data_IF_967637710775
#
_entry.id   IF_967637710775
#
_cell.length_a   1.000
_cell.length_b   1.000
_cell.length_c   1.000
_cell.angle_alpha   90.00
_cell.angle_beta   90.00
_cell.angle_gamma   90.00
#
_symmetry.space_group_name_H-M   'P 1'
#
loop_
_entity.id
_entity.type
_entity.pdbx_description
1 polymer ?
#
# COMPACT_ATOMS: atom_id res chain seq x y z
N UNK A 1 -21.70 -1.24 -21.45
CA UNK A 1 -20.55 -2.01 -20.64
C UNK A 1 -19.98 -0.89 -19.38
N UNK A 2 -20.34 -0.29 -18.60
CA UNK A 2 -19.45 0.44 -17.88
C UNK A 2 -18.45 0.24 -17.55
N UNK A 3 -17.30 1.17 -18.52
CA UNK A 3 -15.99 0.35 -17.81
C UNK A 3 -15.11 0.89 -16.67
N UNK A 4 -14.84 -0.72 -16.01
CA UNK A 4 -14.42 -0.50 -14.57
C UNK A 4 -12.95 0.40 -14.83
N UNK A 5 -13.03 1.69 -14.15
CA UNK A 5 -11.74 2.24 -13.63
C UNK A 5 -11.19 2.33 -12.12
N UNK A 6 -9.74 2.07 -12.53
CA UNK A 6 -8.87 2.16 -11.02
C UNK A 6 -8.02 3.66 -11.28
N UNK A 7 -8.22 4.51 -10.49
CA UNK A 7 -7.86 5.05 -9.68
C UNK A 7 -6.67 5.56 -9.11
N UNK A 8 -5.68 6.11 -8.96
CA UNK A 8 -4.74 6.29 -8.00
C UNK A 8 -5.18 7.09 -6.75
N UNK A 9 -5.46 6.83 -5.57
CA UNK A 9 -5.96 7.67 -5.03
C UNK A 9 -5.25 7.84 -3.17
N UNK A 10 -3.43 6.71 -3.44
CA UNK A 10 -3.12 6.84 -1.96
C UNK A 10 -3.69 6.29 -0.86
N UNK A 11 -4.24 7.28 0.23
CA UNK A 11 -4.72 7.26 1.81
C UNK A 11 -6.09 7.49 1.19
N UNK A 12 -6.50 8.41 0.22
CA UNK A 12 -7.59 8.90 -0.10
C UNK A 12 -9.26 7.27 -0.49
N UNK A 13 -8.98 6.67 0.44
CA UNK A 13 -10.12 5.53 0.14
C UNK A 13 -10.71 5.88 1.42
N UNK A 14 -12.04 5.75 1.62
CA UNK A 14 -13.12 5.17 2.55
C UNK A 14 -13.68 4.12 2.75
N UNK A 15 -14.48 3.62 3.63
CA UNK A 15 -15.56 2.43 3.95
C UNK A 15 -16.14 2.06 3.10
N UNK A 16 -16.39 1.07 2.42
CA UNK A 16 -17.09 0.91 1.30
C UNK A 16 -15.81 0.40 0.07
N UNK A 17 -15.27 1.58 -0.40
CA UNK A 17 -14.16 1.67 -1.67
C UNK A 17 -13.62 0.20 -1.60
N UNK A 18 -13.26 -0.56 -2.80
CA UNK A 18 -12.42 -1.25 -3.29
C UNK A 18 -11.08 -0.97 -3.68
N UNK A 19 -10.04 -1.24 -2.91
CA UNK A 19 -8.45 -0.86 -3.07
C UNK A 19 -7.99 -1.77 -3.60
N UNK A 20 -6.87 -1.42 -4.19
CA UNK A 20 -6.16 -2.51 -4.71
C UNK A 20 -4.19 -1.76 -4.30
N UNK A 21 -3.91 -2.63 -3.82
CA UNK A 21 -2.05 -2.03 -3.32
C UNK A 21 -1.41 -3.58 -3.19
N UNK A 22 0.00 -2.95 -3.11
CA UNK A 22 1.14 -4.20 -3.05
C UNK A 22 1.66 -3.73 -1.91
N UNK A 23 2.24 -5.16 -1.47
CA UNK A 23 3.01 -5.10 -0.06
C UNK A 23 4.40 -5.81 -0.37
N UNK A 24 5.16 -5.89 0.75
CA UNK A 24 6.10 -6.86 1.24
C UNK A 24 6.20 -7.58 1.67
N UNK A 25 6.04 -9.28 1.72
CA UNK A 25 5.99 -10.32 3.00
C UNK A 25 7.48 -10.54 3.10
N UNK A 26 7.33 -10.49 4.47
CA UNK A 26 8.21 -10.26 5.39
C UNK A 26 8.43 -12.02 6.29
N UNK A 27 9.39 -12.51 6.54
CA UNK A 27 9.29 -13.71 7.63
C UNK A 27 10.32 -13.07 8.46
N UNK A 28 10.72 -14.31 9.43
CA UNK A 28 11.75 -13.95 10.40
C UNK A 28 13.15 -14.34 9.85
N UNK A 29 14.31 -14.36 9.82
CA UNK A 29 15.44 -14.62 9.29
C UNK A 29 15.63 -16.20 10.08
N UNK A 30 16.20 -17.61 9.01
CA UNK A 30 16.12 -18.48 10.23
C UNK A 30 17.21 -18.59 11.23
N UNK A 31 18.20 -17.66 10.74
CA UNK A 31 19.75 -17.57 11.79
C UNK A 31 19.26 -16.14 12.89
N UNK A 32 18.52 -15.18 12.51
CA UNK A 32 18.57 -14.19 13.42
C UNK A 32 16.82 -14.01 13.47
N UNK A 33 15.73 -14.04 14.54
CA UNK A 33 14.92 -14.42 14.95
C UNK A 33 14.49 -13.18 15.07
N UNK A 34 15.44 -11.76 15.44
CA UNK A 34 14.82 -10.99 15.48
C UNK A 34 15.18 -9.77 14.12
N UNK A 35 15.72 -10.27 13.54
CA UNK A 35 15.38 -9.99 12.14
C UNK A 35 14.40 -10.31 11.29
N UNK A 36 13.60 -9.45 10.76
CA UNK A 36 12.76 -9.72 9.08
C UNK A 36 13.01 -9.55 8.07
N UNK A 37 13.16 -10.55 6.85
CA UNK A 37 14.09 -10.57 5.28
C UNK A 37 12.56 -10.72 4.59
N UNK A 38 12.76 -10.20 3.90
CA UNK A 38 11.55 -9.80 2.47
C UNK A 38 12.14 -10.79 1.89
N UNK A 39 10.80 -11.79 1.92
CA UNK A 39 10.83 -13.49 1.26
C UNK A 39 10.07 -12.81 -0.28
N UNK A 40 9.16 -11.64 -0.48
CA UNK A 40 8.38 -11.51 -1.56
C UNK A 40 7.69 -10.85 -1.53
N UNK A 41 6.33 -10.74 -2.65
CA UNK A 41 5.60 -9.41 -2.51
C UNK A 41 4.31 -10.11 -3.01
N UNK A 42 3.35 -9.24 -2.48
CA UNK A 42 1.96 -9.79 -2.95
C UNK A 42 1.07 -8.50 -3.33
N UNK A 43 -0.29 -8.75 -4.27
CA UNK A 43 -0.69 -7.71 -4.59
C UNK A 43 -2.16 -8.23 -4.25
N UNK A 44 -2.88 -7.51 -3.40
CA UNK A 44 -4.28 -7.75 -2.88
C UNK A 44 -4.98 -6.67 -3.64
N UNK A 45 -6.24 -7.46 -3.80
CA UNK A 45 -7.79 -6.31 -4.00
C UNK A 45 -8.53 -6.90 -3.04
N UNK A 46 -8.98 -5.50 -1.84
CA UNK A 46 -10.06 -6.15 -1.13
C UNK A 46 -11.06 -4.53 -0.88
N UNK A 47 -12.39 -5.00 -0.77
CA UNK A 47 -12.80 -3.82 0.08
C UNK A 47 -13.05 -3.61 1.54
N UNK A 48 -12.89 -1.85 1.77
CA UNK A 48 -12.58 -1.47 2.92
C UNK A 48 -13.93 -1.88 3.86
N UNK A 49 -14.09 -2.54 4.49
CA UNK A 49 -15.28 -2.81 5.60
C UNK A 49 -14.93 -2.21 6.62
N UNK A 50 -13.73 -1.61 7.38
CA UNK A 50 -13.89 -0.65 8.54
C UNK A 50 -12.46 -0.03 8.24
N UNK A 51 -13.05 1.75 8.53
CA UNK A 51 -11.66 2.20 7.96
C UNK A 51 -11.41 3.52 9.72
N UNK A 52 -10.27 2.87 10.54
CA UNK A 52 -10.50 4.00 11.77
C UNK A 52 -9.83 4.84 11.37
N UNK A 53 -9.43 5.56 12.40
CA UNK A 53 -9.75 7.52 12.45
C UNK A 53 -8.06 7.77 12.78
N UNK A 54 -7.25 6.87 13.14
CA UNK A 54 -5.67 6.75 13.06
C UNK A 54 -5.21 5.56 12.62
N UNK A 55 -3.97 6.04 11.54
CA UNK A 55 -3.13 5.70 10.71
C UNK A 55 -2.35 4.32 11.20
N UNK A 56 -2.48 4.10 12.79
CA UNK A 56 -1.63 3.49 13.08
C UNK A 56 -2.44 1.95 13.70
N UNK A 57 -3.88 2.42 13.50
CA UNK A 57 -5.00 1.48 13.80
C UNK A 57 -5.10 0.40 12.31
N UNK A 58 -5.72 -0.30 13.10
CA UNK A 58 -6.10 -1.88 12.25
C UNK A 58 -7.25 -1.49 11.43
N UNK A 59 -7.23 -1.05 10.51
CA UNK A 59 -8.41 -1.38 9.27
C UNK A 59 -8.59 -2.67 9.04
N UNK A 60 -10.13 -3.10 8.95
CA UNK A 60 -10.50 -4.45 8.47
C UNK A 60 -10.89 -4.24 6.87
N UNK A 61 -10.64 -5.44 6.00
CA UNK A 61 -10.53 -5.47 4.76
C UNK A 61 -11.37 -6.86 4.67
N UNK A 62 -11.97 -7.08 3.33
CA UNK A 62 -12.43 -7.86 2.99
C UNK A 62 -11.97 -8.28 1.56
N UNK A 63 -11.12 -9.85 1.44
CA UNK A 63 -10.47 -9.75 -0.01
C UNK A 63 -11.39 -10.34 -0.74
N UNK A 64 -10.91 -9.69 -1.72
CA UNK A 64 -11.61 -10.18 -2.86
C UNK A 64 -10.66 -11.18 -3.53
N UNK A 65 -9.22 -10.54 -3.80
CA UNK A 65 -8.19 -11.32 -4.77
C UNK A 65 -6.98 -10.79 -3.86
N UNK A 66 -6.00 -11.92 -3.79
CA UNK A 66 -4.50 -11.77 -3.36
C UNK A 66 -3.97 -12.53 -4.63
N UNK A 67 -3.10 -12.17 -4.67
CA UNK A 67 -1.64 -13.17 -5.79
C UNK A 67 -0.52 -12.55 -5.69
N UNK A 68 0.72 -13.50 -5.30
CA UNK A 68 2.31 -13.65 -5.27
C UNK A 68 2.15 -14.37 -3.77
N UNK A 69 3.06 -14.15 -3.16
CA UNK A 69 3.91 -14.81 -2.19
C UNK A 69 2.96 -15.00 -0.91
N UNK A 70 2.29 -16.10 -0.53
CA UNK A 70 1.94 -15.88 1.23
C UNK A 70 0.06 -15.44 0.68
N UNK A 71 -0.86 -15.03 -0.29
CA UNK A 71 -1.41 -14.91 -0.99
C UNK A 71 -2.77 -15.25 -0.06
N UNK A 72 -3.63 -14.08 0.28
CA UNK A 72 -5.05 -14.39 1.02
C UNK A 72 -5.66 -15.09 0.01
N UNK A 73 -6.81 -15.57 1.11
CA UNK A 73 -7.79 -16.44 -0.22
C UNK A 73 -9.07 -15.18 -0.64
N UNK A 74 -9.47 -15.42 -0.99
CA UNK A 74 -10.81 -14.24 -1.36
C UNK A 74 -12.00 -14.84 -0.67
N UNK A 75 -12.50 -13.65 -0.25
CA UNK A 75 -13.35 -13.33 1.07
C UNK A 75 -13.00 -13.11 2.40
N UNK A 76 -11.57 -13.51 2.66
CA UNK A 76 -11.18 -14.01 4.05
C UNK A 76 -11.20 -11.79 4.50
N UNK A 77 -11.48 -12.28 5.39
CA UNK A 77 -11.25 -10.78 6.34
C UNK A 77 -9.55 -10.78 7.15
N UNK A 78 -9.09 -9.36 6.59
CA UNK A 78 -8.25 -9.46 7.36
C UNK A 78 -8.10 -8.20 8.12
N UNK A 79 -6.83 -7.96 8.79
CA UNK A 79 -6.71 -6.86 9.68
C UNK A 79 -4.89 -6.07 9.11
N UNK A 80 -4.88 -4.96 9.21
CA UNK A 80 -4.05 -4.26 7.97
C UNK A 80 -4.20 -3.05 8.88
N UNK A 81 -2.68 -2.39 9.32
CA UNK A 81 -2.57 -0.77 9.55
C UNK A 81 -2.51 -0.23 8.44
N UNK A 82 -3.60 1.36 8.18
CA UNK A 82 -4.03 1.90 7.24
C UNK A 82 -2.43 2.13 6.75
N UNK A 83 -1.45 2.87 7.07
CA UNK A 83 -0.36 3.52 6.61
C UNK A 83 0.19 1.80 5.63
N UNK A 84 -0.30 0.70 5.53
CA UNK A 84 0.47 -0.45 4.94
C UNK A 84 -0.30 -0.28 3.67
N UNK A 85 -1.43 0.50 3.56
CA UNK A 85 -2.52 -0.19 2.33
C UNK A 85 -2.78 1.16 1.96
N UNK A 86 -1.73 2.15 2.41
CA UNK A 86 -1.86 4.03 1.99
C UNK A 86 -0.67 4.12 1.18
N UNK A 87 0.11 3.44 0.38
CA UNK A 87 1.33 3.00 -0.82
C UNK A 87 0.73 4.26 -1.49
N UNK A 88 1.67 5.27 -2.33
CA UNK A 88 1.43 6.20 -3.03
C UNK A 88 1.03 5.59 -4.38
N UNK A 89 1.01 4.61 -4.46
CA UNK A 89 0.66 3.71 -5.90
C UNK A 89 -0.40 2.51 -5.55
N UNK A 90 -1.60 3.19 -4.55
CA UNK A 90 -2.50 2.47 -4.01
C UNK A 90 -3.97 3.30 -4.63
N UNK A 91 -4.78 2.33 -5.21
CA UNK A 91 -5.66 2.72 -6.19
C UNK A 91 -6.88 1.91 -5.98
N UNK A 92 -8.03 3.04 -6.00
CA UNK A 92 -9.21 2.20 -5.49
C UNK A 92 -10.10 2.01 -6.96
N UNK A 93 -11.15 1.56 -7.23
CA UNK A 93 -12.49 1.45 -8.04
C UNK A 93 -13.20 2.81 -7.76
N UNK A 94 -13.26 2.90 -9.19
CA UNK A 94 -13.81 4.19 -9.67
C UNK A 94 -15.49 4.00 -9.03
N UNK A 95 -16.24 4.62 -8.46
CA UNK A 95 -17.83 4.53 -7.89
C UNK A 95 -18.84 4.89 -9.45
N UNK A 96 -19.56 3.95 -9.48
CA UNK A 96 -20.45 4.72 -10.84
C UNK A 96 -20.82 5.76 -10.50
N UNK A 97 -21.00 6.17 -9.71
CA UNK A 97 -21.36 7.64 -8.69
C UNK A 97 -20.44 8.07 -8.20
N UNK A 98 -19.56 9.06 -8.90
CA UNK A 98 -18.35 9.80 -7.95
C UNK A 98 -19.25 11.10 -6.72
N UNK A 99 -20.17 11.69 -7.77
CA UNK A 99 -20.81 12.82 -6.60
C UNK A 99 -21.23 12.02 -5.56
N UNK A 100 -22.06 10.71 -5.38
CA UNK A 100 -22.61 10.14 -4.18
C UNK A 100 -21.72 9.68 -3.58
N UNK A 101 -20.27 9.36 -3.84
CA UNK A 101 -19.05 9.32 -2.99
C UNK A 101 -18.77 10.27 -2.49
N UNK A 102 -18.74 11.96 -3.30
CA UNK A 102 -18.43 13.12 -2.46
C UNK A 102 -19.56 13.40 -0.74
N UNK A 103 -20.61 13.06 -1.42
CA UNK A 103 -21.63 13.17 -0.15
C UNK A 103 -21.74 12.57 0.62
N UNK A 104 -21.17 11.31 0.44
CA UNK A 104 -20.43 10.53 2.26
C UNK A 104 -19.42 10.94 2.44
N UNK A 105 -18.12 11.16 1.51
CA UNK A 105 -17.17 11.96 2.33
C UNK A 105 -17.37 13.55 3.14
N UNK A 106 -18.29 14.04 2.71
CA UNK A 106 -18.54 15.18 3.10
C UNK A 106 -19.77 15.24 4.58
N UNK A 107 -20.41 13.66 4.38
CA UNK A 107 -20.97 13.34 5.74
C UNK A 107 -20.48 12.62 6.54
N UNK A 108 -19.10 12.51 6.72
CA UNK A 108 -18.14 11.60 7.71
C UNK A 108 -18.09 12.23 8.78
N UNK A 109 -17.30 11.86 9.87
CA UNK A 109 -16.58 12.76 10.94
C UNK A 109 -15.62 13.57 10.82
N UNK A 110 -15.39 14.98 11.09
CA UNK A 110 -14.63 15.83 10.97
C UNK A 110 -12.74 15.46 10.53
N UNK A 111 -12.83 14.12 12.01
CA UNK A 111 -11.73 13.53 11.98
C UNK A 111 -11.40 12.76 10.47
N UNK A 112 -12.55 12.52 10.77
CA UNK A 112 -12.06 11.43 9.26
C UNK A 112 -11.79 12.52 7.91
N UNK A 113 -12.38 13.74 7.59
CA UNK A 113 -12.14 14.28 6.63
C UNK A 113 -11.14 14.94 6.63
N UNK A 114 -10.63 15.27 7.53
CA UNK A 114 -9.42 15.78 8.06
C UNK A 114 -8.07 14.42 7.46
N UNK A 115 -8.48 13.52 8.23
CA UNK A 115 -7.23 12.03 7.96
C UNK A 115 -7.32 11.86 5.72
N UNK A 116 -8.51 12.37 5.52
CA UNK A 116 -8.63 11.87 4.01
C UNK A 116 -7.93 13.56 3.23
N UNK A 117 -8.30 14.49 3.64
CA UNK A 117 -7.61 15.59 3.46
C UNK A 117 -6.32 15.91 3.61
N UNK A 118 -5.62 15.26 4.88
CA UNK A 118 -4.29 15.22 4.72
C UNK A 118 -3.57 14.48 3.56
N UNK A 119 -4.10 12.65 3.60
CA UNK A 119 -3.82 11.74 2.44
C UNK A 119 -3.91 12.68 1.24
N UNK A 120 -4.51 13.38 0.78
CA UNK A 120 -4.89 13.89 -0.58
C UNK A 120 -3.59 14.97 -0.59
N UNK A 121 -3.19 15.71 0.45
CA UNK A 121 -2.14 16.31 0.50
C UNK A 121 -0.94 15.74 0.18
N UNK A 122 -0.74 14.73 0.78
CA UNK A 122 0.49 13.80 1.11
C UNK A 122 0.69 13.39 -0.47
N UNK A 123 -0.31 12.98 -1.19
CA UNK A 123 -0.66 11.81 -2.62
C UNK A 123 0.15 13.21 -3.56
N UNK A 124 -0.14 14.39 -3.17
CA UNK A 124 -0.03 15.39 -4.36
C UNK A 124 1.05 16.02 -4.33
N UNK A 125 2.13 16.27 -3.08
CA UNK A 125 3.36 16.63 -3.12
C UNK A 125 4.48 15.92 -3.82
N UNK A 126 4.82 16.56 -4.98
CA UNK A 126 6.21 16.42 -5.79
C UNK A 126 7.30 15.83 -4.55
N UNK A 127 7.82 15.32 -5.54
CA UNK A 127 8.73 14.11 -4.72
C UNK A 127 10.11 14.60 -4.08
N UNK A 128 10.09 16.19 -3.84
CA UNK A 128 11.46 16.66 -3.63
C UNK A 128 11.95 16.83 -1.64
N UNK A 129 11.06 16.78 -0.88
CA UNK A 129 10.98 17.04 0.41
C UNK A 129 10.69 15.31 1.31
N UNK A 130 11.50 14.37 1.12
CA UNK A 130 11.58 13.41 2.36
C UNK A 130 13.44 13.61 2.43
N UNK A 131 13.45 14.29 3.67
CA UNK A 131 15.00 13.96 4.18
C UNK A 131 14.97 12.26 4.24
N UNK A 132 16.31 12.33 4.08
CA UNK A 132 16.33 10.52 4.23
C UNK A 132 16.61 10.43 6.32
N UNK A 133 15.64 9.28 5.77
CA UNK A 133 15.21 8.50 7.59
C UNK A 133 17.05 8.42 8.33
N UNK A 134 16.79 9.07 8.84
CA UNK A 134 17.82 8.88 9.85
C UNK A 134 18.50 8.10 10.14
N UNK A 135 18.46 7.15 9.94
CA UNK A 135 19.41 5.43 10.31
C UNK A 135 20.55 4.99 9.20
N UNK A 136 21.38 5.68 10.00
CA UNK A 136 22.74 4.84 9.89
C UNK A 136 23.01 4.21 8.09
N UNK A 137 24.01 5.34 7.96
CA UNK A 137 24.75 5.14 7.29
C UNK A 137 26.16 4.47 7.37
N UNK A 138 26.20 2.92 6.47
CA UNK A 138 27.36 2.40 6.58
C UNK A 138 27.83 2.55 5.39
N UNK A 139 28.78 3.66 5.10
CA UNK A 139 29.74 3.92 4.36
C UNK A 139 29.96 2.80 3.05
N UNK A 140 29.65 2.53 2.09
CA UNK A 140 30.29 1.51 1.31
C UNK A 140 31.33 2.62 0.33
N UNK A 141 32.74 2.03 -0.09
CA UNK A 141 33.90 2.83 -0.55
C UNK A 141 33.46 2.88 -1.91
N UNK A 142 33.96 3.98 -2.90
CA UNK A 142 33.73 4.91 -3.79
C UNK A 142 34.17 3.71 -4.99
N UNK A 143 33.39 3.71 -5.82
CA UNK A 143 33.73 2.92 -7.19
C UNK A 143 32.67 2.22 -7.97
N UNK A 144 32.02 2.94 -8.18
CA UNK A 144 30.23 1.90 -8.73
C UNK A 144 30.05 3.11 -10.40
N UNK A 145 30.48 3.04 -11.14
CA UNK A 145 30.47 3.03 -12.62
C UNK A 145 29.59 1.96 -13.32
N UNK A 146 28.36 2.95 -13.35
CA UNK A 146 27.40 1.51 -14.56
C UNK A 146 26.08 1.13 -14.05
N UNK A 147 24.90 1.68 -13.92
CA UNK A 147 24.03 0.92 -14.39
C UNK A 147 24.31 0.37 -16.27
N UNK A 148 23.78 -1.31 -16.31
CA UNK A 148 21.97 -0.87 -16.41
C UNK A 148 21.95 -2.42 -15.95
N UNK A 149 20.64 -3.01 -15.80
CA UNK A 149 19.90 -4.36 -15.54
C UNK A 149 20.69 -5.19 -17.01
N UNK A 150 21.40 -6.20 -16.50
CA UNK A 150 21.64 -7.54 -17.52
C UNK A 150 21.72 -8.41 -16.43
N UNK A 151 20.88 -9.89 -16.75
CA UNK A 151 20.61 -10.93 -16.59
C UNK A 151 22.08 -11.67 -16.97
N UNK A 152 22.48 -12.38 -16.19
CA UNK A 152 22.68 -13.78 -16.41
C UNK A 152 23.23 -14.83 -14.90
N UNK A 153 22.10 -15.98 -15.85
CA UNK A 153 22.19 -17.43 -14.82
C UNK A 153 23.74 -17.87 -14.63
N UNK A 154 23.63 -18.21 -13.11
CA UNK A 154 25.17 -19.11 -13.05
C UNK A 154 24.29 -20.60 -12.82
N UNK A 155 24.72 -21.45 -14.11
CA UNK A 155 24.92 -22.72 -13.17
C UNK A 155 26.47 -22.80 -13.76
N UNK A 156 26.96 -23.91 -12.46
CA UNK A 156 28.68 -24.51 -12.83
C UNK A 156 28.13 -25.51 -12.93
N UNK A 157 29.19 -26.01 -13.78
CA UNK A 157 29.27 -27.51 -14.55
C UNK A 157 30.72 -27.17 -15.21
#
# INVERSE_FOLDING_TARGET
MVKQEWIICGAEFIEGDVIRWQEGVFENDRHNWQARVRIGQRINTAQVERDPDDLNTMMVLRILTSEGTRAYKAGEMIRRARHTCSGKDTERLAWSDEDARAAVIDSLPEAQRKAIQVARIKAREPWETQPPRAGAVRSAPVGATGAPWTARRRRVG
#
